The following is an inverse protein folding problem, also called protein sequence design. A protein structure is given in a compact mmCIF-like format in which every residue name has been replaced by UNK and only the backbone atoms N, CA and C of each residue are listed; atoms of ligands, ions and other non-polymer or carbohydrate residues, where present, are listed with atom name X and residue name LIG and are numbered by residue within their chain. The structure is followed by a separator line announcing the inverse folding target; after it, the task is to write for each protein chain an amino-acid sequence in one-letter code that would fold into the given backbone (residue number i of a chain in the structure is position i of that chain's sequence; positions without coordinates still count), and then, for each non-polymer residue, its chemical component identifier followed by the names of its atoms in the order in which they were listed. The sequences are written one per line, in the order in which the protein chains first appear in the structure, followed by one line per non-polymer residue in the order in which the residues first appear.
data_IF_589938939336
#
_entry.id   IF_589938939336
#
_cell.length_a   1.000
_cell.length_b   1.000
_cell.length_c   1.000
_cell.angle_alpha   90.00
_cell.angle_beta   90.00
_cell.angle_gamma   90.00
#
_symmetry.space_group_name_H-M   'P 1'
#
loop_
_entity.id
_entity.type
_entity.pdbx_description
1 polymer ?
#
# COMPACT_ATOMS: atom_id res chain seq x y z
N UNK A 1 -19.31 7.52 -22.55
CA UNK A 1 -20.01 7.68 -21.57
C UNK A 1 -18.95 8.24 -20.55
N UNK A 2 -19.62 9.11 -19.43
CA UNK A 2 -19.05 9.51 -18.38
C UNK A 2 -18.70 8.42 -17.80
N UNK A 3 -17.15 8.30 -17.80
CA UNK A 3 -16.51 7.25 -16.90
C UNK A 3 -16.84 7.79 -15.38
N UNK A 4 -17.70 6.36 -14.37
CA UNK A 4 -17.83 7.20 -13.33
C UNK A 4 -16.83 7.57 -12.26
N UNK A 5 -16.71 8.59 -11.45
CA UNK A 5 -15.51 9.11 -10.45
C UNK A 5 -14.93 8.22 -9.89
N UNK A 6 -13.99 7.42 -9.74
CA UNK A 6 -13.59 6.49 -8.85
C UNK A 6 -13.27 7.18 -7.41
N UNK A 7 -13.07 6.38 -6.56
CA UNK A 7 -13.09 6.81 -5.24
C UNK A 7 -12.29 5.25 -4.99
N UNK A 8 -10.91 5.72 -3.92
CA UNK A 8 -10.13 4.32 -3.41
C UNK A 8 -10.46 4.03 -2.49
N UNK A 9 -10.61 2.41 -2.70
CA UNK A 9 -11.44 2.05 -1.11
C UNK A 9 -10.32 3.11 0.17
N UNK A 10 -11.54 2.56 1.41
CA UNK A 10 -10.67 3.46 2.78
C UNK A 10 -9.19 3.26 2.70
N UNK A 11 -8.26 4.41 3.34
CA UNK A 11 -6.90 4.27 3.63
C UNK A 11 -6.91 2.92 4.56
N UNK A 12 -7.16 2.46 5.36
CA UNK A 12 -6.51 1.47 5.95
C UNK A 12 -6.39 0.08 5.20
N UNK A 13 -7.42 0.11 3.63
CA UNK A 13 -7.01 -1.05 2.88
C UNK A 13 -5.45 -0.51 2.64
N UNK A 14 -4.99 0.15 1.73
CA UNK A 14 -3.90 0.58 1.27
C UNK A 14 -3.07 -0.02 2.08
N UNK A 15 -3.06 0.74 3.55
CA UNK A 15 -1.70 0.54 4.63
C UNK A 15 -1.95 -0.63 4.95
N UNK A 16 -2.61 -1.35 5.39
CA UNK A 16 -3.00 -3.15 5.36
C UNK A 16 -1.91 -3.54 4.59
N UNK A 17 -2.86 -4.32 3.08
CA UNK A 17 -2.07 -4.82 2.10
C UNK A 17 -0.55 -3.85 1.70
N UNK A 18 -0.49 -2.79 1.35
CA UNK A 18 0.77 -2.40 0.97
C UNK A 18 2.07 -2.24 2.50
N UNK A 19 1.60 -2.43 3.33
CA UNK A 19 2.38 -2.57 4.44
C UNK A 19 2.60 -4.08 4.90
N UNK A 20 1.98 -5.32 4.58
CA UNK A 20 2.04 -6.55 4.59
C UNK A 20 2.61 -6.50 3.48
N UNK A 21 2.75 -6.18 1.92
CA UNK A 21 3.77 -6.13 0.92
C UNK A 21 5.13 -5.43 1.46
N UNK A 22 5.44 -4.58 1.61
CA UNK A 22 6.61 -4.16 2.67
C UNK A 22 6.90 -5.37 3.68
N UNK A 23 6.50 -5.72 4.59
CA UNK A 23 6.79 -6.84 5.82
C UNK A 23 7.27 -7.90 5.18
N UNK A 24 6.90 -8.13 3.91
CA UNK A 24 6.66 -9.58 3.35
C UNK A 24 8.31 -9.34 2.33
N UNK A 25 8.63 -7.95 1.72
CA UNK A 25 9.29 -7.63 1.12
C UNK A 25 10.65 -7.40 1.71
N UNK A 26 10.60 -6.94 3.37
CA UNK A 26 11.69 -6.98 4.13
C UNK A 26 12.19 -8.82 4.44
N UNK A 27 11.21 -9.38 5.02
CA UNK A 27 11.23 -10.21 5.26
C UNK A 27 11.58 -11.64 3.68
N UNK A 28 11.88 -11.45 3.01
CA UNK A 28 12.17 -12.27 1.77
C UNK A 28 12.08 -10.98 0.04
N UNK A 29 13.60 -11.29 -0.65
CA UNK A 29 13.72 -10.57 -1.77
C UNK A 29 12.62 -10.86 -2.19
N UNK A 30 11.36 -10.15 -2.11
CA UNK A 30 10.04 -10.07 -3.35
C UNK A 30 10.42 -8.85 -4.27
N UNK A 31 11.73 -8.17 -4.82
CA UNK A 31 11.69 -6.92 -5.34
C UNK A 31 11.13 -7.07 -6.76
N UNK A 32 11.02 -8.31 -7.03
CA UNK A 32 10.26 -8.93 -8.82
C UNK A 32 8.83 -8.07 -8.68
N UNK A 33 8.44 -7.80 -7.42
CA UNK A 33 6.72 -8.07 -7.57
C UNK A 33 6.46 -5.88 -7.09
N UNK A 34 7.90 -5.28 -7.52
CA UNK A 34 7.38 -3.47 -7.21
C UNK A 34 8.53 -3.14 -6.12
N UNK A 35 8.68 -1.84 -5.76
CA UNK A 35 9.29 -1.55 -4.54
C UNK A 35 8.27 -1.12 -3.69
N UNK A 36 8.27 -1.79 -2.37
CA UNK A 36 7.56 -1.35 -1.32
C UNK A 36 8.66 -0.79 -0.05
N UNK A 37 8.51 0.20 0.06
CA UNK A 37 9.48 0.92 1.45
C UNK A 37 8.15 1.74 2.31
N UNK A 38 8.78 1.62 3.83
CA UNK A 38 8.22 2.25 4.97
C UNK A 38 9.01 3.75 4.80
N UNK A 39 8.34 4.85 4.68
CA UNK A 39 8.88 6.17 5.24
C UNK A 39 8.62 6.43 6.77
N UNK A 40 9.35 7.56 7.02
CA UNK A 40 9.07 8.00 8.29
C UNK A 40 7.67 7.77 8.77
N UNK A 41 7.12 8.72 7.84
CA UNK A 41 5.36 9.06 8.29
C UNK A 41 4.46 8.26 7.43
N UNK A 42 4.80 7.42 6.21
CA UNK A 42 4.09 6.70 5.44
C UNK A 42 3.85 5.62 5.19
N UNK A 43 3.37 4.74 3.92
CA UNK A 43 3.77 3.67 2.99
C UNK A 43 4.02 3.80 1.91
N UNK A 44 5.05 3.75 0.85
CA UNK A 44 5.12 3.85 -0.24
C UNK A 44 5.18 3.07 -1.60
N UNK A 45 4.75 2.58 -2.92
CA UNK A 45 4.98 1.47 -3.85
C UNK A 45 5.43 2.34 -5.00
N UNK A 46 6.30 1.56 -5.75
CA UNK A 46 6.52 1.68 -7.05
C UNK A 46 6.61 0.41 -7.95
N UNK A 47 6.18 0.48 -9.16
CA UNK A 47 5.56 -0.83 -10.02
C UNK A 47 7.02 -1.19 -10.30
N UNK A 48 8.35 -0.41 -10.58
CA UNK A 48 9.48 -0.36 -11.74
C UNK A 48 9.14 0.26 -12.82
N UNK A 49 7.63 0.61 -13.64
CA UNK A 49 7.47 0.94 -14.58
C UNK A 49 6.83 2.11 -14.93
N UNK A 50 7.35 3.06 -13.88
CA UNK A 50 6.80 3.98 -14.09
C UNK A 50 5.65 4.66 -12.91
N UNK A 51 4.62 3.80 -12.23
CA UNK A 51 3.54 3.69 -11.46
C UNK A 51 3.77 3.19 -10.07
N UNK A 52 2.76 4.28 -9.36
CA UNK A 52 3.10 4.42 -7.79
C UNK A 52 2.43 5.27 -7.29
N UNK A 53 2.17 4.43 -5.57
CA UNK A 53 1.71 5.62 -4.73
C UNK A 53 2.14 6.04 -3.68
N UNK A 54 1.82 6.41 -3.00
CA UNK A 54 2.06 7.14 -0.82
C UNK A 54 1.07 7.48 -0.26
N UNK A 55 1.28 6.51 0.81
CA UNK A 55 0.13 6.62 1.99
C UNK A 55 0.88 7.15 3.29
N UNK A 56 0.38 8.67 3.56
CA UNK A 56 0.46 9.17 4.96
C UNK A 56 -0.94 9.17 5.64
N UNK A 57 -0.36 8.96 7.39
CA UNK A 57 -1.36 8.49 8.09
C UNK A 57 -1.16 10.32 8.88
N UNK A 58 -2.23 11.53 8.83
CA UNK A 58 -2.14 12.52 9.84
C UNK A 58 -3.03 11.99 10.80
N UNK A 59 -2.89 12.47 12.02
CA UNK A 59 -3.49 13.02 13.81
C UNK A 59 -5.47 13.17 13.07
N UNK A 60 -6.03 12.59 14.04
CA UNK A 60 -7.58 12.55 13.92
C UNK A 60 -7.99 11.77 12.87
N UNK A 61 -7.60 10.20 12.14
CA UNK A 61 -8.23 9.32 11.64
C UNK A 61 -8.13 10.20 10.00
N UNK A 62 -6.82 11.06 9.95
CA UNK A 62 -6.87 11.29 8.38
C UNK A 62 -5.76 10.21 7.78
N UNK A 63 -6.03 11.13 6.14
CA UNK A 63 -4.70 10.21 5.44
C UNK A 63 -4.63 10.74 4.04
N UNK A 64 -3.52 10.92 3.71
CA UNK A 64 -2.96 11.50 2.42
C UNK A 64 -2.90 10.25 1.72
N UNK A 65 -3.49 10.17 0.19
CA UNK A 65 -2.58 9.37 -0.80
C UNK A 65 -2.30 10.10 -2.11
N UNK A 66 -0.95 9.65 -2.22
CA UNK A 66 -0.80 10.86 -3.78
C UNK A 66 -0.45 9.10 -4.67
N UNK A 67 -0.26 10.09 -5.91
CA UNK A 67 0.09 8.85 -6.88
C UNK A 67 0.11 9.10 -8.08
N UNK A 68 0.74 8.56 -8.90
CA UNK A 68 0.75 8.58 -10.70
C UNK A 68 0.57 7.21 -10.95
N UNK A 69 -0.09 6.97 -12.26
CA UNK A 69 -0.11 5.66 -12.90
C UNK A 69 0.27 6.00 -14.96
N UNK A 70 1.22 5.83 -14.92
CA UNK A 70 1.64 6.14 -16.59
C UNK A 70 0.67 5.86 -17.85
N UNK A 71 -0.16 5.18 -17.96
CA UNK A 71 -0.81 4.66 -18.73
C UNK A 71 -2.03 5.44 -18.00
N UNK A 72 -2.26 5.74 -17.00
CA UNK A 72 -3.57 6.37 -17.08
C UNK A 72 -3.69 7.80 -16.32
N UNK A 73 -2.45 8.61 -16.30
CA UNK A 73 -2.45 10.26 -15.31
C UNK A 73 -1.26 10.62 -16.02
N UNK A 74 -1.73 11.71 -16.05
CA UNK A 74 -1.16 13.12 -16.35
C UNK A 74 -0.81 13.80 -15.25
N UNK A 75 0.51 14.45 -15.31
CA UNK A 75 1.28 15.25 -14.28
C UNK A 75 0.58 16.35 -14.09
N UNK A 76 0.31 16.86 -12.77
CA UNK A 76 -0.36 18.08 -12.15
C UNK A 76 0.59 18.93 -11.42
N UNK A 77 0.47 20.07 -11.37
CA UNK A 77 0.68 20.78 -10.57
C UNK A 77 0.36 20.74 -9.16
N UNK A 78 1.39 21.34 -7.76
CA UNK A 78 0.72 21.10 -7.17
C UNK A 78 -0.56 21.64 -6.92
N UNK A 79 -0.58 23.31 -6.78
CA UNK A 79 -1.37 23.80 -6.84
C UNK A 79 -3.39 23.20 -7.93
N UNK A 80 -3.24 22.72 -8.71
CA UNK A 80 -3.81 21.41 -8.97
C UNK A 80 -4.50 20.36 -8.32
N UNK A 81 -3.42 20.08 -7.90
CA UNK A 81 -3.48 19.08 -6.96
C UNK A 81 -4.54 19.23 -5.78
N UNK A 82 -3.95 20.30 -5.16
CA UNK A 82 -4.20 20.76 -3.64
C UNK A 82 -5.24 21.39 -3.78
N UNK A 83 -6.02 21.79 -4.83
CA UNK A 83 -7.12 22.57 -5.04
C UNK A 83 -8.33 22.61 -3.93
N UNK A 84 -8.87 23.22 -2.44
CA UNK A 84 -9.60 23.00 -2.12
C UNK A 84 -9.29 22.19 -0.87
N UNK A 85 -7.97 21.67 -0.77
CA UNK A 85 -7.74 20.96 0.50
C UNK A 85 -7.13 21.52 1.82
N UNK A 86 -7.71 21.14 2.59
CA UNK A 86 -7.13 21.94 4.28
C UNK A 86 -5.59 21.90 4.43
N UNK A 87 -5.38 22.68 5.00
CA UNK A 87 -4.27 23.37 5.44
C UNK A 87 -3.43 21.53 5.88
N UNK A 88 -3.85 21.23 6.15
CA UNK A 88 -3.14 19.61 6.93
C UNK A 88 -2.65 18.88 5.84
N UNK A 89 -3.87 18.63 4.49
CA UNK A 89 -3.44 17.72 4.15
C UNK A 89 -2.34 18.42 3.31
N UNK A 90 -2.48 19.61 2.63
CA UNK A 90 -1.32 20.48 2.03
C UNK A 90 -0.09 20.16 2.53
N UNK A 91 0.25 20.06 3.68
CA UNK A 91 1.41 20.23 4.64
C UNK A 91 1.54 18.46 4.24
N UNK A 92 1.05 17.72 4.46
CA UNK A 92 0.94 16.12 4.45
C UNK A 92 1.38 15.70 3.03
N UNK A 93 0.48 16.20 2.06
CA UNK A 93 1.51 16.20 0.55
C UNK A 93 2.78 16.48 0.65
N UNK A 94 3.44 17.67 1.23
CA UNK A 94 4.60 18.31 0.64
C UNK A 94 5.94 17.53 1.32
N UNK A 95 5.29 16.70 2.45
CA UNK A 95 6.17 15.61 3.06
C UNK A 95 6.45 14.44 2.12
N UNK A 96 5.52 14.25 1.22
CA UNK A 96 5.67 13.09 0.54
C UNK A 96 6.48 13.05 -0.51
N UNK A 97 7.61 12.52 -1.32
CA UNK A 97 8.70 12.56 -2.14
C UNK A 97 8.40 12.02 -3.51
N UNK A 98 6.77 11.74 -3.84
CA UNK A 98 6.51 11.35 -5.38
C UNK A 98 6.89 12.51 -5.84
N UNK A 99 7.47 12.47 -7.37
CA UNK A 99 7.48 13.22 -8.89
C UNK A 99 7.70 12.02 -9.91
N UNK A 100 6.57 12.51 -11.17
CA UNK A 100 5.53 12.91 -11.14
C UNK A 100 4.54 12.25 -10.05
N UNK A 101 3.62 13.22 -10.19
CA UNK A 101 2.33 13.27 -9.24
C UNK A 101 1.23 13.11 -10.20
N UNK A 102 -0.05 13.16 -10.07
CA UNK A 102 -0.92 12.86 -11.49
C UNK A 102 -2.08 13.02 -10.65
N UNK A 103 -2.11 12.29 -9.26
CA UNK A 103 -3.69 12.56 -8.19
C UNK A 103 -3.01 12.75 -7.22
N UNK A 104 -4.18 13.33 -6.09
CA UNK A 104 -3.94 13.57 -4.43
C UNK A 104 -5.28 13.36 -4.34
N UNK A 105 -5.57 12.20 -2.97
CA UNK A 105 -6.93 12.21 -2.47
C UNK A 105 -6.49 12.33 -0.95
N UNK A 106 -7.52 12.92 -0.34
CA UNK A 106 -7.57 13.02 1.33
C UNK A 106 -8.36 12.91 2.17
N UNK A 107 -8.30 11.69 3.13
CA UNK A 107 -9.51 11.59 4.13
C UNK A 107 -9.71 12.39 5.01
N UNK A 108 -11.18 12.16 5.03
CA UNK A 108 -11.52 13.12 6.23
C UNK A 108 -12.95 12.52 6.54
N UNK A 109 -13.65 12.60 7.67
CA UNK A 109 -15.02 12.06 7.90
C UNK A 109 -15.76 10.76 7.25
N UNK A 110 -14.76 10.08 7.13
CA UNK A 110 -15.16 9.03 6.52
C UNK A 110 -15.26 8.87 5.24
N UNK A 111 -14.77 9.37 4.35
CA UNK A 111 -14.42 9.81 2.85
C UNK A 111 -13.46 10.06 2.36
N UNK A 112 -12.93 10.21 1.17
CA UNK A 112 -12.26 10.48 0.34
C UNK A 112 -12.71 11.84 -0.71
N UNK A 113 -11.96 13.04 -0.27
CA UNK A 113 -11.83 14.28 -0.93
C UNK A 113 -10.60 14.39 -2.18
N UNK A 114 -10.61 15.00 -3.26
CA UNK A 114 -9.68 15.29 -3.72
C UNK A 114 -10.09 16.72 -4.67
N UNK A 115 -9.18 17.24 -5.64
CA UNK A 115 -9.68 18.34 -6.50
C UNK A 115 -9.93 17.68 -7.64
N UNK A 116 -11.32 18.82 -8.17
CA UNK A 116 -12.33 18.11 -9.45
C UNK A 116 -11.26 18.08 -10.54
N UNK A 117 -9.71 18.46 -10.93
CA UNK A 117 -9.13 18.16 -12.06
C UNK A 117 -8.33 16.91 -11.75
N UNK A 118 -8.08 16.08 -10.40
CA UNK A 118 -7.81 14.61 -10.20
C UNK A 118 -9.10 13.99 -10.70
N UNK A 119 -10.37 14.15 -10.79
CA UNK A 119 -11.11 13.05 -11.10
C UNK A 119 -11.41 12.83 -12.70
N UNK A 120 -11.12 14.20 -13.28
CA UNK A 120 -11.28 14.49 -14.64
C UNK A 120 -10.09 13.45 -15.10
N UNK A 121 -8.82 13.39 -14.99
CA UNK A 121 -7.39 12.61 -15.62
C UNK A 121 -7.57 11.04 -15.38
N UNK A 122 -8.62 10.37 -15.37
CA UNK A 122 -8.66 8.94 -15.47
C UNK A 122 -7.31 8.18 -14.79
N UNK A 123 -6.96 9.01 -13.81
CA UNK A 123 -6.18 8.18 -13.31
C UNK A 123 -6.04 7.41 -12.07
N UNK A 124 -7.43 6.59 -12.28
CA UNK A 124 -8.14 5.95 -10.99
C UNK A 124 -7.70 4.41 -11.38
N UNK A 125 -7.34 3.95 -12.35
CA UNK A 125 -6.86 2.60 -12.20
C UNK A 125 -5.29 2.75 -11.62
N UNK A 126 -5.85 2.79 -10.33
CA UNK A 126 -4.60 3.06 -8.83
C UNK A 126 -3.71 1.86 -9.65
N UNK A 127 -2.32 2.15 -10.25
CA UNK A 127 -1.39 1.12 -10.67
C UNK A 127 -1.00 0.70 -8.96
N UNK A 128 -1.49 -1.03 -8.90
CA UNK A 128 -1.34 -1.88 -8.13
C UNK A 128 -2.64 -1.35 -6.85
N UNK A 129 -3.90 -1.47 -7.77
CA UNK A 129 -5.42 -1.90 -6.45
C UNK A 129 -4.56 -2.49 -5.22
N UNK A 130 -5.04 -2.01 -4.34
CA UNK A 130 -4.79 -2.50 -2.79
C UNK A 130 -5.35 -3.74 -3.41
N UNK A 131 -6.85 -3.74 -3.81
CA UNK A 131 -7.72 -4.94 -3.83
C UNK A 131 -7.31 -6.22 -4.60
N UNK A 132 -6.46 -5.66 -5.66
CA UNK A 132 -5.89 -6.74 -6.47
C UNK A 132 -4.20 -7.14 -5.81
N UNK A 133 -3.79 -6.56 -4.72
CA UNK A 133 -2.25 -6.46 -4.15
C UNK A 133 -2.78 -8.71 -3.67
N UNK A 134 -3.47 -9.11 -2.92
CA UNK A 134 -3.33 -10.39 -2.75
C UNK A 134 -3.34 -11.10 -3.79
N UNK A 135 -4.22 -10.92 -4.67
CA UNK A 135 -4.26 -11.71 -6.03
C UNK A 135 -2.86 -11.28 -6.46
N UNK A 136 -2.68 -10.54 -7.46
CA UNK A 136 -1.23 -10.18 -8.17
C UNK A 136 0.00 -10.66 -7.43
N UNK A 137 -0.19 -10.76 -5.72
CA UNK A 137 0.77 -11.85 -4.91
C UNK A 137 0.56 -13.35 -5.32
N UNK A 138 -0.88 -14.06 -5.00
CA UNK A 138 -0.78 -14.87 -5.14
C UNK A 138 -0.52 -15.95 -6.53
N UNK A 139 -1.19 -14.81 -7.84
CA UNK A 139 -0.43 -14.88 -9.35
C UNK A 139 0.93 -15.41 -9.21
N UNK A 140 2.02 -14.37 -8.54
CA UNK A 140 3.16 -14.06 -8.48
C UNK A 140 3.51 -15.35 -7.73
N UNK A 141 3.29 -15.65 -6.84
CA UNK A 141 3.58 -16.95 -5.98
C UNK A 141 3.30 -17.98 -6.07
N UNK A 142 2.56 -18.25 -7.53
CA UNK A 142 1.70 -18.94 -8.31
C UNK A 142 3.17 -19.18 -9.28
N UNK A 143 3.82 -18.16 -9.75
CA UNK A 143 4.95 -18.33 -10.55
C UNK A 143 5.99 -18.37 -9.95
N UNK A 144 6.50 -18.69 -8.96
CA UNK A 144 7.52 -19.42 -7.87
C UNK A 144 7.17 -21.07 -7.61
N UNK A 145 5.63 -21.01 -7.01
CA UNK A 145 5.09 -22.40 -7.09
C UNK A 145 5.47 -23.49 -8.57
N UNK A 146 6.69 -24.07 -8.95
CA UNK A 146 6.89 -25.06 -9.49
C UNK A 146 5.80 -26.06 -9.89
N UNK A 147 4.20 -25.65 -9.22
CA UNK A 147 3.46 -27.15 -9.25
C UNK A 147 2.21 -26.20 -10.01
N UNK A 148 1.92 -26.96 -11.34
CA UNK A 148 0.22 -26.22 -11.30
C UNK A 148 -1.06 -26.67 -10.78
N UNK A 149 -0.53 -26.79 -9.42
CA UNK A 149 -1.68 -27.10 -8.74
C UNK A 149 -2.67 -26.16 -7.63
N UNK A 150 -3.65 -25.91 -8.18
CA UNK A 150 -5.02 -25.38 -7.81
C UNK A 150 -4.63 -25.22 -6.06
N UNK A 151 -4.33 -26.22 -5.85
CA UNK A 151 -4.85 -26.33 -4.51
C UNK A 151 -3.40 -25.65 -4.16
N UNK A 152 -2.22 -25.49 -4.35
CA UNK A 152 -1.09 -24.87 -4.06
C UNK A 152 -1.61 -23.21 -3.74
N UNK A 153 -2.25 -22.98 -4.87
CA UNK A 153 -3.19 -21.64 -5.11
C UNK A 153 -3.72 -21.25 -3.89
N UNK A 154 -4.79 -21.90 -3.51
CA UNK A 154 -5.71 -21.57 -2.41
C UNK A 154 -5.31 -21.65 -1.40
N UNK A 155 -4.14 -22.23 -1.09
CA UNK A 155 -3.51 -22.18 0.17
C UNK A 155 -2.96 -20.77 0.75
N UNK A 156 -1.74 -20.46 -0.66
CA UNK A 156 -1.67 -19.25 -0.73
C UNK A 156 -2.34 -18.29 -0.07
N UNK A 157 -3.32 -18.10 -1.10
CA UNK A 157 -4.53 -17.03 -0.96
C UNK A 157 -4.94 -17.12 0.74
N UNK A 158 -5.10 -18.16 0.99
CA UNK A 158 -5.17 -18.01 2.57
C UNK A 158 -4.60 -18.07 3.39
N UNK A 159 -3.60 -18.09 3.86
CA UNK A 159 -2.13 -17.65 4.52
C UNK A 159 -1.86 -15.97 4.22
N UNK A 160 -2.29 -15.83 2.86
CA UNK A 160 -2.25 -14.52 2.83
C UNK A 160 -3.32 -13.48 3.24
N UNK A 161 -4.70 -13.86 3.22
CA UNK A 161 -5.82 -13.42 4.10
C UNK A 161 -6.03 -13.41 5.48
N UNK A 162 -4.92 -14.34 6.36
CA UNK A 162 -4.72 -14.55 7.37
C UNK A 162 -3.81 -13.93 7.88
N UNK A 163 -2.70 -13.28 7.26
CA UNK A 163 -1.65 -12.42 7.38
C UNK A 163 -1.99 -10.55 7.27
N UNK A 164 -3.02 -10.16 6.31
CA UNK A 164 -3.90 -9.25 6.20
C UNK A 164 -4.73 -9.46 7.25
N UNK A 165 -5.83 -10.40 8.02
CA UNK A 165 -6.40 -10.49 8.55
C UNK A 165 -5.50 -9.97 10.44
N UNK A 166 -4.33 -10.69 10.58
CA UNK A 166 -3.72 -10.50 11.43
C UNK A 166 -3.02 -8.83 11.74
N UNK A 167 -2.40 -8.26 10.44
CA UNK A 167 -1.98 -7.12 9.94
C UNK A 167 -3.05 -6.01 10.80
N UNK A 168 -4.22 -6.14 10.31
CA UNK A 168 -5.53 -5.41 10.37
C UNK A 168 -5.89 -4.94 12.36
N UNK A 169 -5.97 -6.60 12.92
CA UNK A 169 -5.90 -6.96 14.13
C UNK A 169 -4.69 -6.35 14.84
N UNK A 170 -3.59 -6.00 14.21
CA UNK A 170 -2.90 -5.43 15.09
C UNK A 170 -2.06 -6.66 16.04
N UNK A 171 -2.19 -7.59 15.56
CA UNK A 171 -1.49 -8.94 16.43
C UNK A 171 -0.61 -9.83 15.35
N UNK A 172 -0.31 -9.04 14.55
CA UNK A 172 1.21 -9.81 13.46
C UNK A 172 2.32 -10.65 14.60
N UNK A 173 2.97 -11.50 14.51
CA UNK A 173 3.34 -11.94 14.67
C UNK A 173 4.90 -13.13 14.18
N UNK A 174 6.04 -13.56 14.74
CA UNK A 174 6.77 -14.19 14.25
C UNK A 174 6.24 -15.51 13.55
N UNK A 175 4.91 -16.24 14.08
CA UNK A 175 4.25 -17.26 13.92
C UNK A 175 3.68 -17.33 12.56
N UNK A 176 2.38 -16.16 12.77
CA UNK A 176 2.05 -15.38 12.04
C UNK A 176 3.05 -15.26 9.89
N UNK A 177 4.01 -14.58 10.31
CA UNK A 177 5.00 -14.70 8.90
C UNK A 177 5.67 -15.00 9.01
N UNK A 178 5.89 -16.40 9.93
CA UNK A 178 6.69 -17.41 9.11
C UNK A 178 5.87 -18.30 8.29
N UNK A 179 4.54 -18.71 8.97
CA UNK A 179 3.42 -19.32 8.37
C UNK A 179 3.35 -18.90 6.78
N UNK A 180 3.61 -17.65 6.59
CA UNK A 180 3.28 -16.77 5.44
C UNK A 180 4.40 -17.08 4.63
N UNK A 181 5.70 -17.20 5.09
CA UNK A 181 7.23 -16.98 4.46
C UNK A 181 7.20 -18.92 3.95
N UNK A 182 7.07 -19.39 4.45
CA UNK A 182 6.71 -21.26 4.56
C UNK A 182 6.73 -21.19 2.96
N UNK A 183 5.88 -20.84 2.40
CA UNK A 183 5.28 -20.70 1.26
C UNK A 183 5.93 -20.42 0.02
N UNK A 184 7.17 -19.85 0.29
CA UNK A 184 7.80 -18.89 -0.75
C UNK A 184 9.10 -20.12 -1.02
N UNK A 185 9.70 -20.43 -1.70
CA UNK A 185 10.18 -21.18 -2.50
C UNK A 185 11.78 -21.16 -1.52
N UNK A 186 12.19 -20.31 -1.43
CA UNK A 186 13.55 -19.62 -1.49
C UNK A 186 13.65 -19.77 0.20
N UNK A 187 13.50 -20.60 0.94
CA UNK A 187 13.66 -20.92 2.38
C UNK A 187 15.23 -19.79 3.21
N UNK A 188 16.24 -20.05 2.65
CA UNK A 188 17.16 -19.43 2.51
C UNK A 188 18.04 -18.32 2.72
N UNK A 189 16.47 -17.19 2.31
CA UNK A 189 16.54 -15.90 2.34
C UNK A 189 16.05 -15.72 3.09
N UNK A 190 14.93 -16.32 4.11
CA UNK A 190 14.12 -15.62 4.63
C UNK A 190 14.36 -15.08 5.65
N UNK A 191 14.29 -13.36 6.04
CA UNK A 191 14.58 -12.73 7.17
C UNK A 191 13.33 -12.30 7.85
N UNK A 192 13.24 -13.44 8.78
CA UNK A 192 11.67 -13.13 9.45
C UNK A 192 11.85 -11.64 10.32
N UNK A 193 12.99 -11.76 11.28
CA UNK A 193 13.23 -10.42 12.32
C UNK A 193 13.14 -8.95 11.21
N UNK A 194 13.79 -9.05 10.10
CA UNK A 194 13.34 -7.75 9.20
C UNK A 194 12.19 -7.70 8.79
N UNK A 195 11.37 -8.51 8.50
CA UNK A 195 9.77 -8.47 8.38
C UNK A 195 9.34 -8.40 9.93
N UNK A 196 9.38 -8.71 10.79
CA UNK A 196 8.54 -8.21 11.66
C UNK A 196 9.18 -6.91 12.62
N UNK A 197 10.52 -6.35 12.25
CA UNK A 197 10.97 -4.94 12.11
C UNK A 197 9.80 -3.78 11.67
N UNK A 198 9.74 -4.02 10.23
CA UNK A 198 8.61 -3.29 9.10
C UNK A 198 7.69 -3.66 9.83
N UNK A 199 6.76 -4.98 10.37
CA UNK A 199 5.36 -4.71 10.82
C UNK A 199 5.43 -3.96 12.09
N UNK A 200 6.21 -3.96 13.04
CA UNK A 200 6.44 -3.17 13.92
C UNK A 200 6.63 -1.37 13.67
N UNK A 201 7.10 -1.28 12.55
CA UNK A 201 6.71 0.34 12.35
C UNK A 201 5.75 0.70 11.66
N UNK A 202 4.88 -0.13 11.00
CA UNK A 202 3.74 0.01 10.76
C UNK A 202 2.48 -0.47 11.66
N UNK A 203 2.95 -0.43 12.60
CA UNK A 203 1.40 -0.66 13.99
C UNK A 203 0.66 -2.29 13.36
N UNK A 204 1.60 -3.13 13.48
CA UNK A 204 0.83 -4.54 12.80
C UNK A 204 1.02 -5.69 13.99
N UNK A 205 2.11 -5.50 14.63
CA UNK A 205 2.50 -6.04 16.00
C UNK A 205 1.99 -5.68 17.23
N UNK A 206 1.79 -6.73 18.21
CA UNK A 206 1.25 -6.44 19.64
C UNK A 206 2.12 -5.17 20.74
N UNK A 207 0.66 -4.11 20.35
CA UNK A 207 1.59 -2.66 21.74
C UNK A 207 2.02 -1.82 20.60
N UNK A 208 2.19 -2.35 18.95
CA UNK A 208 2.87 -1.15 17.90
C UNK A 208 2.08 -0.12 17.90
N UNK A 209 2.18 0.98 17.03
CA UNK A 209 1.00 2.10 16.72
C UNK A 209 1.29 2.49 15.25
N UNK A 210 -0.16 2.51 14.63
CA UNK A 210 0.67 3.12 13.43
C UNK A 210 0.81 4.46 13.78
N UNK A 211 2.36 5.21 12.73
CA UNK A 211 2.56 6.27 12.90
C UNK A 211 1.54 7.17 12.21
N UNK A 212 1.77 8.57 12.71
CA UNK A 212 0.64 9.83 12.07
C UNK A 212 1.77 10.82 12.25
N UNK A 213 1.46 12.08 11.40
CA UNK A 213 1.75 13.44 11.32
C UNK A 213 1.21 14.10 11.91
N UNK A 214 1.69 14.56 12.89
CA UNK A 214 0.94 15.12 14.20
C UNK A 214 0.34 16.69 13.21
N UNK A 215 -0.81 17.45 13.57
CA UNK A 215 -1.17 18.64 12.86
C UNK A 215 -0.91 20.03 13.61
N UNK A 216 0.26 21.11 13.10
CA UNK A 216 0.66 21.80 13.55
C UNK A 216 -0.60 22.49 13.86
#
# INVERSE_FOLDING_TARGET
MPHAAYTPPPPECHWIEGGVMATLNSAADLSSLGQWATMATGLWYDDANGSGWEISWVEGDRAVLSGYDVEHSEPLKEDELLTGAPDWAAYCFQEQRMDPVGFCFWWEDGSWRCAGSAVETNGTHIAGRPMDSGKRLADRLAEFLTRDDQDSLNEVQRRLDELLMAAGEGRLDEGELGSALEMLADRSQHDVGAGLATATLLGFTPGSQRREIPVL
#
